data_IF_975600659435
#
_entry.id   IF_975600659435
#
_cell.length_a   1.000
_cell.length_b   1.000
_cell.length_c   1.000
_cell.angle_alpha   90.00
_cell.angle_beta   90.00
_cell.angle_gamma   90.00
#
_symmetry.space_group_name_H-M   'P 1'
#
loop_
_entity.id
_entity.type
_entity.pdbx_description
1 polymer ?
#
# COMPACT_ATOMS: atom_id res chain seq x y z
N UNK A 1 -15.19 18.81 -8.15
CA UNK A 1 -13.53 17.78 -8.12
C UNK A 1 -13.32 17.77 -6.79
N UNK A 2 -12.90 18.74 -6.44
CA UNK A 2 -11.96 18.83 -5.06
C UNK A 2 -12.53 18.53 -4.00
N UNK A 3 -13.83 19.00 -3.77
CA UNK A 3 -15.12 19.08 -2.39
C UNK A 3 -15.09 17.47 -2.75
N UNK A 4 -15.80 17.15 -3.92
CA UNK A 4 -16.29 15.03 -3.96
C UNK A 4 -14.50 14.73 -3.66
N UNK A 5 -13.73 14.72 -4.08
CA UNK A 5 -12.63 14.11 -3.82
C UNK A 5 -12.09 13.96 -2.31
N UNK A 6 -12.49 15.40 -1.70
CA UNK A 6 -11.98 15.54 -0.50
C UNK A 6 -13.33 14.83 0.85
N UNK A 7 -14.37 15.05 0.45
CA UNK A 7 -15.59 14.21 0.65
C UNK A 7 -15.17 12.89 1.01
N UNK A 8 -14.77 11.89 -0.49
CA UNK A 8 -14.60 10.73 -0.63
C UNK A 8 -13.19 10.11 0.04
N UNK A 9 -12.68 10.97 0.41
CA UNK A 9 -10.86 10.38 0.67
C UNK A 9 -10.47 9.09 -0.01
N UNK A 10 -10.81 8.22 -0.46
CA UNK A 10 -10.72 7.23 -1.33
C UNK A 10 -11.69 6.66 -2.34
N UNK A 11 -11.46 6.03 -3.38
CA UNK A 11 -12.65 5.21 -4.54
C UNK A 11 -12.51 3.93 -3.45
N UNK A 12 -13.97 3.54 -3.60
CA UNK A 12 -14.30 2.38 -2.77
C UNK A 12 -14.78 1.49 -3.96
N UNK A 13 -13.90 0.04 -3.91
CA UNK A 13 -14.17 -1.13 -4.57
C UNK A 13 -15.16 -2.26 -4.25
N UNK A 14 -16.35 -2.25 -4.48
CA UNK A 14 -17.41 -3.05 -4.24
C UNK A 14 -17.63 -4.30 -5.11
N UNK A 15 -18.25 -5.11 -4.96
CA UNK A 15 -18.15 -6.38 -5.82
C UNK A 15 -18.45 -6.58 -7.31
N UNK A 16 -19.36 -5.55 -8.03
CA UNK A 16 -19.75 -5.30 -8.73
C UNK A 16 -19.30 -4.25 -9.78
N UNK A 17 -18.51 -2.90 -8.62
CA UNK A 17 -18.52 -1.73 -9.33
C UNK A 17 -17.40 -1.00 -8.67
N UNK A 18 -16.93 -0.26 -9.06
CA UNK A 18 -16.29 0.73 -8.23
C UNK A 18 -16.54 2.28 -8.32
N UNK A 19 -16.38 2.71 -6.65
CA UNK A 19 -17.00 4.27 -6.32
C UNK A 19 -15.66 5.12 -6.78
N UNK A 20 -15.41 5.92 -7.57
CA UNK A 20 -14.50 6.47 -7.88
C UNK A 20 -14.28 7.48 -6.93
N UNK A 21 -13.08 7.87 -6.38
CA UNK A 21 -12.17 8.89 -5.85
C UNK A 21 -12.77 10.15 -6.60
N UNK A 22 -12.30 10.25 -7.72
CA UNK A 22 -11.78 11.31 -8.85
C UNK A 22 -12.69 10.79 -10.11
N UNK A 23 -13.82 11.46 -10.58
CA UNK A 23 -14.72 11.53 -12.03
C UNK A 23 -13.93 10.60 -12.36
N UNK A 24 -14.60 10.28 -13.96
CA UNK A 24 -13.90 8.80 -14.62
C UNK A 24 -13.23 9.87 -15.44
N UNK A 25 -13.56 10.89 -15.78
CA UNK A 25 -12.47 11.69 -16.91
C UNK A 25 -11.22 11.88 -16.70
N UNK A 26 -11.15 12.10 -15.07
CA UNK A 26 -10.20 12.48 -14.36
C UNK A 26 -9.26 10.54 -14.19
N UNK A 27 -9.61 9.55 -13.07
CA UNK A 27 -9.28 8.35 -12.90
C UNK A 27 -8.36 7.97 -14.18
N UNK A 28 -9.55 7.68 -15.15
CA UNK A 28 -9.67 6.57 -16.44
C UNK A 28 -8.92 7.61 -17.78
N UNK A 29 -9.24 8.51 -17.91
CA UNK A 29 -8.67 10.08 -18.41
C UNK A 29 -7.58 10.26 -18.39
N UNK A 30 -7.44 11.54 -18.01
CA UNK A 30 -6.18 12.55 -18.13
C UNK A 30 -4.81 11.79 -17.31
N UNK A 31 -5.33 11.46 -16.34
CA UNK A 31 -4.61 10.87 -14.84
C UNK A 31 -4.16 9.43 -15.03
N UNK A 32 -4.92 8.57 -15.90
CA UNK A 32 -4.52 7.48 -16.18
C UNK A 32 -3.35 7.13 -16.81
N UNK A 33 -2.20 6.62 -17.00
CA UNK A 33 -1.07 6.20 -17.81
C UNK A 33 -0.91 5.59 -19.01
N UNK A 34 -2.15 5.97 -19.61
CA UNK A 34 -2.94 5.04 -21.27
C UNK A 34 -1.50 4.89 -21.86
N UNK A 35 -1.66 3.61 -22.39
CA UNK A 35 -0.50 3.12 -23.09
C UNK A 35 -0.76 4.41 -24.54
N UNK A 36 0.85 4.71 -25.19
CA UNK A 36 0.97 5.45 -26.14
C UNK A 36 0.59 6.65 -26.60
N UNK A 37 0.20 7.29 -25.34
CA UNK A 37 -0.44 8.52 -24.71
C UNK A 37 0.94 9.51 -24.19
N UNK A 38 1.21 10.54 -24.31
CA UNK A 38 2.21 11.25 -23.06
C UNK A 38 1.66 11.41 -21.73
N UNK A 39 1.84 11.49 -20.97
CA UNK A 39 1.59 11.44 -19.39
C UNK A 39 1.81 12.50 -18.67
N UNK A 40 1.51 13.58 -18.07
CA UNK A 40 2.39 14.05 -16.61
C UNK A 40 2.52 13.28 -15.40
N UNK A 41 3.47 13.15 -14.90
CA UNK A 41 3.48 11.95 -13.83
C UNK A 41 4.69 12.83 -12.67
N UNK A 42 4.39 12.21 -11.83
CA UNK A 42 5.75 12.56 -10.83
C UNK A 42 6.52 11.35 -11.14
N UNK A 43 7.82 11.29 -10.86
CA UNK A 43 9.05 9.99 -10.97
C UNK A 43 9.82 10.14 -10.25
N UNK A 44 9.90 8.77 -9.60
CA UNK A 44 10.92 8.24 -8.41
C UNK A 44 11.68 7.64 -9.28
N UNK A 45 12.94 7.69 -9.37
CA UNK A 45 13.98 6.85 -9.93
C UNK A 45 15.04 6.67 -8.83
N UNK A 46 15.45 4.99 -8.59
CA UNK A 46 15.80 4.66 -7.77
C UNK A 46 17.27 3.36 -8.07
N UNK A 47 18.59 3.95 -7.66
CA UNK A 47 19.46 2.95 -8.16
C UNK A 47 19.22 1.93 -6.58
N UNK A 48 19.37 0.66 -7.08
CA UNK A 48 19.25 -0.18 -6.04
C UNK A 48 20.36 -1.61 -6.33
N UNK A 49 21.38 -1.57 -5.15
CA UNK A 49 22.36 -2.80 -5.29
C UNK A 49 21.69 -4.28 -4.88
N UNK A 50 22.41 -5.00 -5.01
CA UNK A 50 22.51 -6.37 -5.13
C UNK A 50 21.91 -7.06 -4.26
N UNK A 51 21.86 -6.05 -3.10
CA UNK A 51 21.56 -6.63 -1.59
C UNK A 51 20.16 -5.79 -1.59
N UNK A 52 19.64 -5.43 -2.20
CA UNK A 52 18.18 -4.43 -2.31
C UNK A 52 17.69 -3.21 -1.44
N UNK A 53 19.20 -2.62 -1.85
CA UNK A 53 19.32 -0.75 -0.53
C UNK A 53 18.96 -0.20 -1.93
N UNK A 54 18.54 0.96 -1.39
CA UNK A 54 18.00 2.18 -2.28
C UNK A 54 19.70 2.98 -2.24
N UNK A 55 20.53 3.03 -2.90
CA UNK A 55 21.88 3.81 -3.02
C UNK A 55 22.08 5.16 -3.10
N UNK A 56 20.96 5.69 -4.29
CA UNK A 56 20.72 6.99 -4.56
C UNK A 56 19.50 7.11 -5.31
N UNK A 57 18.31 7.63 -5.39
CA UNK A 57 17.22 8.66 -5.57
C UNK A 57 16.69 9.88 -6.68
N UNK A 58 15.85 9.94 -7.10
CA UNK A 58 16.02 11.06 -7.83
C UNK A 58 14.43 11.32 -7.70
N UNK A 59 13.76 12.39 -7.55
CA UNK A 59 12.21 12.75 -7.76
C UNK A 59 12.62 14.14 -8.54
N UNK A 60 11.11 13.54 -9.31
CA UNK A 60 11.14 14.93 -10.22
C UNK A 60 9.57 15.18 -11.31
N UNK A 61 9.31 15.85 -11.84
CA UNK A 61 7.93 16.01 -12.34
C UNK A 61 8.83 15.52 -13.57
N UNK A 62 8.07 14.77 -14.75
CA UNK A 62 8.18 14.45 -15.83
C UNK A 62 7.18 14.11 -17.03
N UNK A 63 7.03 13.68 -17.90
CA UNK A 63 6.14 13.28 -19.15
C UNK A 63 6.88 12.26 -19.48
N UNK A 64 5.86 11.48 -19.50
CA UNK A 64 5.99 9.49 -19.49
C UNK A 64 5.42 9.30 -20.82
N UNK A 65 5.42 8.44 -21.49
CA UNK A 65 4.26 7.93 -22.95
C UNK A 65 5.27 5.72 -22.27
N UNK A 66 3.78 5.68 -21.84
CA UNK A 66 3.25 4.13 -21.30
C UNK A 66 3.41 3.29 -22.54
N UNK A 67 4.39 2.13 -23.13
CA UNK A 67 4.33 1.69 -24.41
C UNK A 67 3.06 0.23 -24.46
N UNK A 68 2.67 0.26 -23.38
CA UNK A 68 1.77 -1.42 -23.20
C UNK A 68 0.70 -1.41 -21.93
N UNK A 69 -0.40 -1.64 -21.94
CA UNK A 69 -1.18 -1.81 -20.82
C UNK A 69 -1.15 -3.20 -20.23
N UNK A 70 -0.27 -3.54 -19.23
CA UNK A 70 -0.52 -5.40 -18.65
C UNK A 70 -1.75 -5.73 -17.89
N UNK A 71 -1.60 -6.57 -18.01
CA UNK A 71 -2.43 -7.34 -16.95
C UNK A 71 -1.80 -8.55 -16.68
N UNK A 72 -1.85 -8.17 -14.79
CA UNK A 72 -1.34 -9.91 -14.01
C UNK A 72 -1.47 -11.03 -14.57
N UNK A 73 -2.68 -11.16 -15.31
CA UNK A 73 -2.87 -13.19 -16.02
C UNK A 73 -2.03 -13.23 -16.98
N UNK A 74 -1.84 -11.79 -18.02
CA UNK A 74 -0.99 -11.86 -18.98
C UNK A 74 0.76 -12.28 -18.15
N UNK A 75 0.79 -11.38 -17.56
CA UNK A 75 2.22 -10.94 -16.93
C UNK A 75 2.85 -12.50 -15.85
N UNK A 76 1.76 -12.90 -15.70
CA UNK A 76 1.82 -14.22 -14.73
C UNK A 76 2.39 -15.63 -15.64
N UNK A 77 1.42 -15.16 -16.43
CA UNK A 77 1.75 -16.86 -17.77
C UNK A 77 2.89 -16.71 -17.83
N UNK A 78 3.74 -15.45 -18.48
CA UNK A 78 4.76 -15.28 -18.48
C UNK A 78 6.26 -15.61 -17.22
N UNK A 79 5.39 -15.47 -16.06
CA UNK A 79 6.92 -15.12 -15.06
C UNK A 79 6.77 -16.57 -14.22
N UNK A 80 5.13 -16.99 -14.51
CA UNK A 80 5.45 -18.58 -13.70
C UNK A 80 5.21 -19.89 -14.89
N UNK A 81 4.61 -19.60 -15.82
CA UNK A 81 4.57 -20.41 -16.36
C UNK A 81 5.26 -21.18 -17.94
N UNK A 82 6.32 -19.55 -18.19
CA UNK A 82 7.17 -19.41 -19.63
C UNK A 82 6.23 -19.31 -20.68
N UNK A 83 4.79 -18.73 -20.72
CA UNK A 83 4.11 -18.96 -21.75
C UNK A 83 3.85 -17.38 -22.48
N UNK A 84 4.51 -16.78 -23.30
CA UNK A 84 4.21 -15.72 -23.92
C UNK A 84 2.84 -15.42 -24.31
N UNK A 85 2.22 -14.23 -23.76
CA UNK A 85 0.99 -13.75 -24.96
C UNK A 85 1.25 -12.49 -25.84
N UNK A 86 0.26 -12.51 -26.78
CA UNK A 86 0.23 -11.71 -27.78
C UNK A 86 0.88 -10.56 -27.20
N UNK A 87 1.51 -9.54 -28.09
CA UNK A 87 2.02 -8.73 -27.84
C UNK A 87 3.23 -8.20 -26.63
N UNK A 88 2.94 -9.54 -25.97
CA UNK A 88 4.56 -9.23 -24.57
C UNK A 88 5.71 -9.78 -25.04
N UNK A 89 5.95 -10.31 -26.57
CA UNK A 89 7.23 -10.86 -26.75
C UNK A 89 8.81 -9.97 -26.32
N UNK A 90 8.41 -8.48 -26.71
CA UNK A 90 9.14 -7.42 -26.78
C UNK A 90 9.60 -7.39 -25.23
N UNK A 91 8.94 -7.29 -24.15
CA UNK A 91 8.91 -7.24 -22.96
C UNK A 91 9.23 -8.55 -22.05
N UNK A 92 9.63 -9.64 -22.57
CA UNK A 92 9.78 -10.47 -21.65
C UNK A 92 11.10 -10.90 -20.93
N UNK A 93 11.93 -9.99 -21.27
CA UNK A 93 13.49 -9.85 -20.65
C UNK A 93 13.46 -8.53 -19.94
N UNK A 94 12.78 -7.98 -19.85
CA UNK A 94 12.35 -6.50 -18.58
C UNK A 94 11.56 -7.21 -17.77
N UNK A 95 10.50 -7.86 -18.07
CA UNK A 95 9.75 -8.30 -17.20
C UNK A 95 10.31 -9.54 -16.20
N UNK A 96 11.03 -10.44 -16.51
CA UNK A 96 12.33 -11.03 -15.82
C UNK A 96 13.67 -10.84 -15.07
N UNK A 97 13.80 -9.20 -15.66
CA UNK A 97 14.70 -8.52 -14.55
C UNK A 97 13.99 -7.96 -14.02
N UNK A 98 12.72 -7.59 -13.63
CA UNK A 98 11.62 -6.59 -12.80
C UNK A 98 11.44 -7.92 -11.67
N UNK A 99 11.41 -8.68 -11.96
CA UNK A 99 10.96 -10.26 -10.80
C UNK A 99 12.43 -10.37 -10.50
N UNK A 100 13.46 -9.95 -10.90
CA UNK A 100 14.67 -10.46 -10.27
C UNK A 100 14.97 -9.74 -9.39
N UNK A 101 14.55 -7.83 -9.71
CA UNK A 101 14.75 -7.29 -8.90
C UNK A 101 13.92 -7.14 -8.01
N UNK A 102 12.50 -7.62 -8.11
CA UNK A 102 11.52 -7.49 -6.97
C UNK A 102 11.88 -8.31 -5.61
N UNK A 103 12.43 -9.68 -6.41
CA UNK A 103 12.60 -10.77 -5.27
C UNK A 103 13.59 -10.32 -4.58
N UNK A 104 14.62 -9.54 -4.62
CA UNK A 104 15.94 -8.92 -3.77
C UNK A 104 15.20 -8.54 -3.38
N UNK A 105 14.63 -6.99 -3.29
CA UNK A 105 14.13 -6.34 -2.49
C UNK A 105 13.01 -7.14 -1.60
N UNK A 106 12.56 -7.79 -2.04
CA UNK A 106 11.30 -8.91 -0.81
C UNK A 106 12.11 -9.67 -0.34
N UNK A 107 13.57 -10.24 -0.28
CA UNK A 107 14.52 -10.68 0.53
C UNK A 107 14.72 -9.71 1.25
N UNK A 108 15.53 -8.53 0.96
CA UNK A 108 15.68 -7.63 2.21
C UNK A 108 14.68 -6.94 2.62
N UNK A 109 13.69 -6.95 2.55
CA UNK A 109 12.12 -6.72 3.12
C UNK A 109 12.17 -7.83 4.40
N UNK A 110 12.42 -9.07 3.97
CA UNK A 110 11.99 -10.18 4.92
C UNK A 110 13.28 -10.44 5.85
N UNK A 111 14.52 -9.71 5.59
CA UNK A 111 15.59 -10.49 6.27
C UNK A 111 15.22 -8.90 7.63
N UNK A 112 14.49 -8.00 6.79
CA UNK A 112 14.50 -7.19 8.11
C UNK A 112 13.30 -7.47 8.84
N UNK A 113 12.46 -8.35 9.14
CA UNK A 113 11.00 -8.84 9.53
C UNK A 113 10.17 -8.40 8.95
N UNK A 114 9.82 -7.86 7.73
CA UNK A 114 8.82 -7.83 7.25
C UNK A 114 7.34 -9.10 7.58
N UNK A 115 6.38 -8.65 8.11
CA UNK A 115 5.42 -10.11 8.03
C UNK A 115 4.66 -9.96 6.92
N UNK A 116 4.81 -11.58 6.65
CA UNK A 116 3.57 -11.69 5.38
C UNK A 116 2.42 -12.59 6.09
N UNK A 117 1.30 -12.35 5.84
CA UNK A 117 -0.09 -12.85 6.91
C UNK A 117 -0.63 -14.41 5.89
N UNK A 118 -0.06 -14.11 4.68
CA UNK A 118 -0.37 -14.94 3.50
C UNK A 118 -1.89 -15.75 3.85
N UNK A 119 -2.83 -14.27 3.95
CA UNK A 119 -3.84 -14.49 3.79
C UNK A 119 -5.18 -15.17 2.70
N UNK A 120 -5.76 -15.49 2.47
CA UNK A 120 -6.55 -15.81 1.70
C UNK A 120 -7.08 -14.99 1.10
N UNK A 121 -7.60 -14.30 -0.20
CA UNK A 121 -8.40 -13.39 -0.24
C UNK A 121 -9.33 -13.78 -1.11
N UNK A 122 -10.63 -13.76 -0.65
CA UNK A 122 -11.97 -14.17 -1.51
C UNK A 122 -12.04 -13.31 -2.47
N UNK A 123 -12.43 -13.73 -3.81
CA UNK A 123 -12.58 -13.31 -4.65
C UNK A 123 -14.32 -13.55 -5.19
N UNK A 124 -15.61 -12.98 -4.81
CA UNK A 124 -16.70 -13.47 -5.65
C UNK A 124 -16.79 -12.52 -6.92
N UNK A 125 -17.45 -14.12 -7.69
CA UNK A 125 -17.72 -14.13 -9.24
C UNK A 125 -19.04 -13.90 -9.40
N UNK A 126 -19.68 -12.35 -10.22
CA UNK A 126 -21.12 -12.19 -10.31
C UNK A 126 -21.29 -12.51 -11.60
N UNK A 127 -22.76 -13.01 -12.07
CA UNK A 127 -23.01 -12.97 -13.61
C UNK A 127 -23.05 -11.58 -13.64
N UNK A 128 -23.67 -11.42 -15.39
CA UNK A 128 -23.95 -10.30 -16.05
C UNK A 128 -25.11 -9.35 -15.23
N UNK A 129 -25.71 -9.91 -14.25
CA UNK A 129 -27.00 -9.23 -13.59
C UNK A 129 -26.38 -8.50 -12.25
N UNK A 130 -24.71 -9.07 -12.04
CA UNK A 130 -24.58 -9.06 -10.48
C UNK A 130 -25.16 -9.55 -9.64
N UNK A 131 -25.73 -10.32 -9.97
CA UNK A 131 -25.49 -11.85 -9.23
C UNK A 131 -24.51 -12.94 -8.87
N UNK A 132 -24.21 -13.10 -7.27
CA UNK A 132 -22.90 -13.92 -6.86
C UNK A 132 -23.63 -15.32 -7.32
N UNK A 133 -22.28 -15.93 -8.46
CA UNK A 133 -22.42 -17.32 -8.76
C UNK A 133 -21.18 -18.11 -7.93
N UNK A 134 -20.02 -17.50 -7.95
CA UNK A 134 -19.54 -18.37 -7.22
C UNK A 134 -18.22 -17.61 -6.57
N UNK A 135 -17.49 -17.99 -5.49
CA UNK A 135 -15.99 -17.33 -4.48
C UNK A 135 -14.78 -18.80 -4.61
N UNK A 136 -14.31 -17.95 -5.33
CA UNK A 136 -12.98 -18.03 -5.58
C UNK A 136 -12.06 -17.87 -4.94
N UNK A 137 -10.63 -18.44 -4.86
CA UNK A 137 -9.26 -17.70 -3.65
C UNK A 137 -8.72 -16.67 -5.11
N UNK A 138 -8.16 -15.81 -4.42
CA UNK A 138 -7.44 -15.19 -4.91
C UNK A 138 -6.07 -15.17 -4.95
N UNK A 139 -5.21 -15.66 -5.85
CA UNK A 139 -4.20 -15.86 -5.64
C UNK A 139 -3.16 -15.05 -5.83
N UNK A 140 -2.10 -14.89 -5.32
CA UNK A 140 -1.14 -13.77 -5.53
C UNK A 140 0.11 -14.20 -5.76
N UNK A 141 0.21 -14.07 -7.11
CA UNK A 141 1.07 -14.76 -8.17
C UNK A 141 2.48 -13.76 -8.51
N UNK A 142 3.55 -14.37 -9.06
CA UNK A 142 4.61 -12.93 -9.46
C UNK A 142 4.45 -12.11 -9.47
N UNK A 143 3.84 -11.60 -10.78
CA UNK A 143 3.06 -9.93 -11.36
C UNK A 143 2.36 -9.40 -10.04
N UNK A 144 1.15 -9.52 -9.36
CA UNK A 144 1.20 -8.72 -7.97
C UNK A 144 2.01 -8.48 -7.68
N UNK A 145 3.25 -9.83 -6.73
CA UNK A 145 4.46 -9.71 -5.55
C UNK A 145 5.15 -8.71 -6.41
N UNK A 146 5.21 -8.97 -7.38
CA UNK A 146 6.76 -7.88 -8.34
C UNK A 146 5.89 -6.27 -7.91
N UNK A 147 4.51 -5.91 -8.20
CA UNK A 147 4.30 -4.73 -8.44
C UNK A 147 4.46 -4.24 -7.13
N UNK A 148 4.14 -4.86 -5.86
CA UNK A 148 4.05 -4.58 -4.45
C UNK A 148 5.24 -4.30 -4.32
N UNK A 149 6.16 -5.21 -4.21
CA UNK A 149 7.51 -4.83 -3.67
C UNK A 149 8.45 -3.51 -4.84
N UNK A 150 7.94 -2.88 -5.60
CA UNK A 150 7.95 -2.24 -6.29
C UNK A 150 7.50 -1.25 -5.96
N UNK A 151 5.94 -1.11 -5.41
CA UNK A 151 4.94 0.18 -4.52
C UNK A 151 5.99 -0.01 -3.31
N UNK A 152 5.96 -0.53 -2.24
CA UNK A 152 6.73 -0.24 -1.08
C UNK A 152 8.17 0.20 -1.19
N UNK A 153 9.06 -0.02 -2.35
CA UNK A 153 10.32 0.34 -2.43
C UNK A 153 10.07 2.04 -2.42
N UNK A 154 9.44 2.26 -3.85
CA UNK A 154 8.66 3.58 -3.73
C UNK A 154 8.03 4.58 -3.01
N UNK A 155 7.18 4.09 -2.24
CA UNK A 155 6.78 4.47 -0.85
C UNK A 155 8.10 4.74 0.24
N UNK A 156 8.79 3.77 0.52
CA UNK A 156 9.87 3.69 1.46
C UNK A 156 10.32 4.96 1.09
N UNK A 157 11.30 5.07 -0.25
CA UNK A 157 12.23 6.29 -0.86
C UNK A 157 11.49 7.92 -0.56
N UNK A 158 10.26 7.61 -1.36
CA UNK A 158 9.48 9.09 -0.86
C UNK A 158 9.34 9.77 0.47
N UNK A 159 9.23 8.55 1.22
CA UNK A 159 9.02 9.00 2.77
C UNK A 159 10.09 9.30 3.43
N UNK A 160 11.40 8.69 3.21
CA UNK A 160 12.85 8.97 3.85
C UNK A 160 13.00 10.26 3.16
N UNK A 161 12.99 10.50 1.87
CA UNK A 161 13.86 11.48 1.15
C UNK A 161 12.99 12.81 2.09
N UNK A 162 11.50 13.08 2.49
CA UNK A 162 10.74 14.27 3.27
C UNK A 162 11.54 14.41 4.39
N UNK A 163 11.34 13.06 5.25
CA UNK A 163 11.72 12.77 6.30
C UNK A 163 12.92 13.32 6.56
N UNK A 164 14.19 13.09 5.67
CA UNK A 164 15.42 13.61 5.99
C UNK A 164 15.72 15.37 5.51
N UNK A 165 14.73 15.77 5.01
CA UNK A 165 14.28 16.97 4.42
C UNK A 165 13.84 18.04 6.06
N UNK A 166 13.37 16.88 6.92
CA UNK A 166 12.57 17.72 8.21
C UNK A 166 11.41 18.59 7.45
N UNK A 167 10.65 17.70 6.48
CA UNK A 167 9.78 18.58 5.94
C UNK A 167 8.58 17.88 6.25
N UNK A 168 7.20 19.06 6.69
CA UNK A 168 5.43 17.83 7.07
C UNK A 168 5.37 16.82 5.78
N UNK A 169 4.94 15.71 6.67
CA UNK A 169 4.04 15.33 5.36
C UNK A 169 3.23 14.50 6.18
N UNK A 170 2.74 13.27 5.49
CA UNK A 170 1.50 12.08 5.63
C UNK A 170 2.34 11.00 5.95
N UNK A 171 2.41 10.53 6.47
CA UNK A 171 3.10 8.76 6.77
C UNK A 171 1.94 7.68 6.69
N UNK A 172 1.73 6.47 6.29
CA UNK A 172 1.04 5.76 6.60
C UNK A 172 2.05 4.90 7.91
N UNK A 173 1.48 5.18 9.40
CA UNK A 173 2.08 4.15 10.54
C UNK A 173 1.43 3.10 10.85
N UNK A 174 2.27 2.07 11.54
CA UNK A 174 1.45 1.33 11.82
C UNK A 174 2.24 0.68 13.47
N UNK A 175 1.47 0.94 14.25
CA UNK A 175 2.28 0.93 16.05
C UNK A 175 2.22 -0.95 15.89
N UNK A 176 2.79 -1.28 17.59
CA UNK A 176 3.37 -2.36 17.46
C UNK A 176 2.25 -2.85 18.36
N UNK A 177 1.85 -3.83 18.24
CA UNK A 177 0.51 -5.09 19.19
C UNK A 177 0.96 -4.60 19.94
N UNK A 178 -0.44 -4.87 21.12
CA UNK A 178 -0.77 -4.62 22.08
C UNK A 178 -0.11 -6.09 22.61
N UNK A 179 0.54 -5.91 24.06
CA UNK A 179 1.14 -7.43 24.95
C UNK A 179 -0.03 -8.09 25.15
N UNK A 180 -1.15 -7.67 25.45
CA UNK A 180 -2.14 -9.06 25.89
C UNK A 180 -2.50 -9.45 24.71
N UNK A 181 -3.04 -8.98 23.66
CA UNK A 181 -3.30 -9.60 22.29
C UNK A 181 -2.31 -10.61 22.32
N UNK A 182 -1.08 -10.53 22.05
CA UNK A 182 0.09 -11.48 21.74
C UNK A 182 -0.04 -12.14 22.59
N UNK A 183 -0.27 -12.51 23.71
CA UNK A 183 0.08 -13.35 24.66
C UNK A 183 -1.32 -14.15 24.56
N UNK A 184 -2.69 -13.36 24.79
CA UNK A 184 -3.93 -14.39 24.38
C UNK A 184 -3.60 -15.02 23.04
N UNK A 185 -3.01 -14.86 22.05
CA UNK A 185 -2.61 -15.67 20.62
C UNK A 185 -1.35 -16.62 21.22
N UNK A 186 -0.55 -16.49 22.14
CA UNK A 186 0.34 -16.91 22.39
C UNK A 186 -0.14 -18.68 23.22
N UNK A 187 -1.32 -17.95 24.31
CA UNK A 187 -1.55 -19.10 25.12
C UNK A 187 -2.94 -20.33 24.35
N UNK A 188 -3.28 -19.32 23.34
CA UNK A 188 -4.13 -20.12 22.30
C UNK A 188 -3.52 -21.16 21.65
N UNK A 189 -2.37 -20.88 20.83
CA UNK A 189 -1.47 -21.63 20.21
C UNK A 189 -0.88 -22.56 20.87
N UNK A 190 -0.66 -22.41 22.59
CA UNK A 190 0.18 -23.69 23.63
C UNK A 190 -1.48 -24.29 23.94
N UNK A 191 -2.39 -23.86 23.73
CA UNK A 191 -3.59 -25.05 24.26
C UNK A 191 -4.28 -25.62 23.16
N UNK A 192 -3.98 -25.45 21.59
CA UNK A 192 -3.34 -26.36 20.73
C UNK A 192 -2.62 -27.40 20.73
N UNK A 193 -1.09 -27.70 21.50
CA UNK A 193 -0.96 -28.83 21.89
C UNK A 193 0.89 -27.56 21.01
N UNK A 194 0.44 -26.67 20.36
CA UNK A 194 1.91 -25.99 19.91
C UNK A 194 3.14 -25.27 20.84
N UNK A 195 3.98 -25.56 20.94
CA UNK A 195 5.38 -25.22 21.45
C UNK A 195 6.15 -24.18 20.44
N UNK A 196 5.78 -22.53 20.50
CA UNK A 196 6.55 -21.50 20.00
C UNK A 196 7.90 -21.60 20.80
N UNK A 197 9.15 -21.67 20.61
CA UNK A 197 10.47 -21.54 20.66
C UNK A 197 10.78 -20.36 20.54
N UNK A 198 11.64 -20.27 21.70
CA UNK A 198 12.51 -18.72 21.63
C UNK A 198 12.10 -17.55 22.30
N UNK A 199 12.22 -16.81 22.92
CA UNK A 199 11.28 -15.06 23.28
C UNK A 199 10.34 -14.73 22.55
N UNK A 200 10.06 -14.01 22.69
CA UNK A 200 8.61 -13.26 21.77
C UNK A 200 8.82 -12.02 22.33
N UNK A 201 9.26 -11.00 21.30
CA UNK A 201 9.55 -9.13 22.05
C UNK A 201 9.01 -8.62 20.99
N UNK A 202 7.20 -8.10 21.45
CA UNK A 202 6.40 -7.39 20.75
C UNK A 202 6.81 -6.28 19.99
N UNK A 203 8.28 -5.88 20.61
CA UNK A 203 8.80 -5.09 20.24
C UNK A 203 9.52 -4.96 18.51
N UNK A 204 9.64 -5.94 18.17
CA UNK A 204 10.50 -6.26 17.10
C UNK A 204 9.60 -7.20 16.04
N UNK A 205 9.06 -6.41 14.64
CA UNK A 205 8.08 -7.45 13.80
C UNK A 205 8.97 -8.70 13.47
N UNK A 206 10.36 -8.75 13.40
CA UNK A 206 11.00 -9.95 12.68
C UNK A 206 10.55 -11.27 13.85
N UNK A 207 10.45 -10.99 15.83
CA UNK A 207 10.06 -12.02 16.54
C UNK A 207 8.70 -12.57 16.38
N UNK A 208 7.27 -11.34 15.73
CA UNK A 208 6.14 -12.14 15.88
C UNK A 208 6.20 -12.75 14.03
N UNK A 209 7.20 -12.64 12.85
CA UNK A 209 7.27 -13.60 11.77
C UNK A 209 7.98 -14.60 12.27
N UNK A 210 9.29 -14.80 13.57
CA UNK A 210 9.31 -16.22 13.68
C UNK A 210 8.43 -17.14 14.09
N UNK A 211 7.45 -16.12 14.94
CA UNK A 211 5.74 -16.92 15.41
C UNK A 211 5.22 -17.87 14.54
N UNK A 212 5.13 -16.91 13.15
CA UNK A 212 4.58 -17.20 12.40
C UNK A 212 4.84 -18.48 11.52
N UNK A 213 6.16 -18.41 11.11
CA UNK A 213 6.96 -18.70 10.56
C UNK A 213 7.19 -20.82 11.17
N UNK A 214 7.17 -20.79 12.31
CA UNK A 214 7.32 -22.03 13.50
C UNK A 214 5.60 -22.80 13.09
N UNK A 215 4.49 -22.14 12.58
CA UNK A 215 2.93 -22.28 12.31
C UNK A 215 3.08 -22.93 10.94
N UNK A 216 3.88 -22.48 10.15
CA UNK A 216 3.50 -22.45 8.72
C UNK A 216 3.00 -23.91 8.24
N UNK A 217 3.54 -24.77 8.69
CA UNK A 217 3.63 -26.32 8.61
C UNK A 217 2.11 -26.72 9.06
N UNK A 218 1.17 -25.81 9.67
CA UNK A 218 -0.02 -26.82 10.86
C UNK A 218 -0.78 -26.32 9.94
N UNK A 219 -1.45 -27.39 10.26
CA UNK A 219 -3.37 -27.49 9.32
C UNK A 219 -4.30 -26.08 9.80
N UNK A 220 -4.19 -25.56 11.10
CA UNK A 220 -4.41 -24.11 11.92
C UNK A 220 -4.11 -22.87 10.98
N UNK A 221 -2.59 -23.15 10.15
CA UNK A 221 -2.07 -21.91 10.13
C UNK A 221 -2.62 -20.71 9.06
N UNK A 222 -3.56 -20.89 8.44
CA UNK A 222 -4.43 -19.60 8.24
C UNK A 222 -5.40 -19.17 9.19
N UNK A 223 -5.82 -19.94 10.54
CA UNK A 223 -6.52 -19.40 10.97
C UNK A 223 -5.88 -18.50 12.18
N UNK A 224 -4.23 -19.43 12.63
CA UNK A 224 -3.61 -18.90 13.14
C UNK A 224 -3.35 -17.26 12.65
N UNK A 225 -2.59 -17.46 11.49
CA UNK A 225 -2.05 -16.03 10.80
C UNK A 225 -3.03 -14.89 10.55
N UNK A 226 -4.44 -15.28 10.69
CA UNK A 226 -6.07 -14.36 10.75
C UNK A 226 -6.07 -13.95 12.42
N UNK A 227 -6.00 -14.94 13.59
CA UNK A 227 -5.91 -14.56 14.42
C UNK A 227 -4.71 -13.67 14.85
N UNK A 228 -3.20 -13.80 14.41
CA UNK A 228 -2.61 -12.84 14.55
C UNK A 228 -2.49 -11.77 14.08
N UNK A 229 -3.09 -11.27 12.99
CA UNK A 229 -3.47 -10.25 12.36
C UNK A 229 -3.99 -9.36 12.97
N UNK A 230 -5.22 -10.07 13.30
CA UNK A 230 -6.46 -9.47 14.67
C UNK A 230 -5.89 -9.06 15.54
N UNK A 231 -4.68 -9.15 16.62
CA UNK A 231 -3.67 -9.01 17.22
C UNK A 231 -3.36 -7.49 17.39
N UNK A 232 -2.47 -7.50 15.81
CA UNK A 232 -1.82 -5.98 15.61
C UNK A 232 -2.78 -5.00 15.28
N UNK A 233 -2.27 -4.35 15.40
CA UNK A 233 -2.71 -2.08 15.49
C UNK A 233 -3.16 -2.21 14.26
N UNK A 234 -3.89 -1.45 13.82
CA UNK A 234 -4.26 -0.84 12.24
C UNK A 234 -3.32 -0.02 12.01
N UNK A 235 -3.16 0.12 10.74
CA UNK A 235 -2.00 1.49 10.07
C UNK A 235 -3.07 2.21 10.14
N UNK A 236 -2.44 3.62 10.40
CA UNK A 236 -3.28 4.58 10.47
C UNK A 236 -2.52 5.73 9.67
N UNK A 237 -3.14 7.27 9.16
CA UNK A 237 -2.20 8.13 8.34
C UNK A 237 -1.85 8.54 9.75
N UNK A 238 -0.80 9.56 9.58
CA UNK A 238 -0.72 10.77 10.66
C UNK A 238 0.86 11.87 10.29
N UNK A 239 0.86 12.75 11.19
CA UNK A 239 2.43 13.39 10.66
C UNK A 239 3.16 13.03 11.54
N UNK A 240 3.22 12.43 12.72
CA UNK A 240 4.32 11.84 13.51
C UNK A 240 4.71 10.41 12.75
N UNK A 241 6.28 10.28 11.94
CA UNK A 241 6.07 9.00 12.24
C UNK A 241 6.85 8.38 13.18
N UNK A 242 5.80 7.19 13.36
CA UNK A 242 6.64 5.86 14.32
C UNK A 242 6.94 4.69 13.73
N UNK A 243 7.03 4.69 12.53
CA UNK A 243 7.55 3.58 11.32
C UNK A 243 6.27 3.16 11.24
N UNK A 244 6.33 1.57 10.54
CA UNK A 244 5.35 0.50 10.02
C UNK A 244 5.54 -0.69 10.70
N UNK A 245 5.19 -0.89 11.33
CA UNK A 245 5.61 -2.64 12.52
C UNK A 245 5.49 -3.80 11.13
N UNK A 246 4.48 -3.86 10.63
CA UNK A 246 4.30 -5.12 9.60
C UNK A 246 5.01 -5.11 8.99
N UNK A 247 5.61 -3.75 8.12
CA UNK A 247 6.55 -3.83 6.88
C UNK A 247 7.61 -4.03 7.37
N UNK A 248 7.86 -3.99 8.84
CA UNK A 248 9.41 -3.54 9.51
C UNK A 248 10.43 -2.53 8.94
N UNK A 249 9.21 -1.33 8.34
CA UNK A 249 10.00 -0.29 7.68
C UNK A 249 10.12 1.14 8.60
N UNK A 250 10.96 1.97 8.91
CA UNK A 250 11.34 2.79 9.92
C UNK A 250 10.58 3.98 9.36
N UNK A 251 10.57 4.31 8.19
CA UNK A 251 9.50 5.62 7.47
C UNK A 251 8.99 4.88 6.71
N UNK A 252 7.50 5.31 5.91
CA UNK A 252 6.95 4.66 5.26
C UNK A 252 5.66 5.63 4.91
N UNK A 253 5.12 6.04 3.87
CA UNK A 253 3.98 6.38 3.07
C UNK A 253 2.95 5.89 2.18
N UNK A 254 1.90 6.11 1.81
CA UNK A 254 1.42 6.06 0.48
C UNK A 254 1.70 6.77 -0.37
N UNK A 255 2.08 6.70 -1.39
CA UNK A 255 2.75 7.78 -2.53
C UNK A 255 2.11 7.26 -4.01
N UNK A 256 2.37 5.90 -4.69
CA UNK A 256 2.08 5.12 -5.39
C UNK A 256 0.68 5.23 -5.61
N UNK A 257 -0.19 5.51 -5.42
CA UNK A 257 -1.85 5.52 -6.04
C UNK A 257 -2.59 6.88 -5.43
N UNK A 258 -2.05 8.15 -6.66
CA UNK A 258 -3.15 8.92 -6.04
C UNK A 258 -4.61 9.25 -6.21
N UNK A 259 -4.63 8.67 -7.50
CA UNK A 259 -6.02 8.50 -8.25
C UNK A 259 -7.07 7.96 -7.56
N UNK A 260 -7.13 7.04 -6.32
CA UNK A 260 -7.92 6.55 -5.88
C UNK A 260 -7.21 6.49 -3.95
N UNK A 261 -6.43 7.28 -3.81
CA UNK A 261 -6.64 7.50 -2.13
C UNK A 261 -6.08 8.89 -1.86
N UNK A 262 -6.60 9.80 -1.31
CA UNK A 262 -6.45 10.97 -1.04
C UNK A 262 -5.22 11.99 -0.34
N UNK A 263 -4.57 10.52 0.62
CA UNK A 263 -3.27 10.74 1.55
C UNK A 263 -1.75 10.71 -0.06
N UNK A 264 -2.21 9.72 -0.75
CA UNK A 264 -1.44 10.04 -1.55
C UNK A 264 -1.34 11.22 -2.48
N UNK A 265 -2.18 11.58 -3.19
CA UNK A 265 -2.72 12.79 -3.69
C UNK A 265 -2.00 14.31 -2.79
N UNK A 266 -2.23 14.36 -1.62
CA UNK A 266 -1.81 14.98 -0.71
C UNK A 266 -0.77 15.81 -1.05
N UNK A 267 0.30 13.87 -0.91
CA UNK A 267 1.73 13.77 -0.54
C UNK A 267 2.23 14.46 -2.21
N UNK A 268 1.53 14.03 -2.81
CA UNK A 268 2.09 14.78 -4.52
C UNK A 268 1.89 16.18 -4.47
N UNK A 269 0.88 16.67 -4.29
CA UNK A 269 0.37 18.16 -3.81
C UNK A 269 1.64 18.82 -2.70
N UNK A 270 2.21 18.30 -1.64
CA UNK A 270 3.80 18.69 -0.64
C UNK A 270 5.01 18.23 -1.85
N UNK A 271 4.93 17.33 -2.38
CA UNK A 271 6.15 17.19 -3.21
C UNK A 271 6.37 18.33 -4.49
N UNK A 272 5.09 18.46 -5.24
CA UNK A 272 5.33 19.34 -6.01
C UNK A 272 5.83 20.84 -5.62
N UNK A 273 5.35 21.28 -4.13
CA UNK A 273 5.88 22.53 -3.99
C UNK A 273 7.38 22.20 -3.65
N UNK A 274 7.57 20.96 -2.84
CA UNK A 274 9.25 21.18 -2.69
C UNK A 274 9.99 20.88 -3.99
N UNK A 275 9.85 20.68 -4.77
CA UNK A 275 10.27 20.23 -6.32
C UNK A 275 10.02 21.80 -6.86
N UNK A 276 9.33 22.47 -6.77
CA UNK A 276 9.85 23.85 -7.56
C UNK A 276 9.93 25.11 -6.55
N UNK A 277 10.96 24.65 -5.17
CA UNK A 277 11.71 25.71 -4.44
C UNK A 277 13.02 24.96 -4.99
N UNK A 278 13.49 25.15 -6.02
CA UNK A 278 14.58 25.18 -6.14
C UNK A 278 16.02 25.34 -5.20
N UNK A 279 16.36 24.86 -4.19
CA UNK A 279 17.44 24.81 -3.65
C UNK A 279 18.20 25.75 -2.32
N UNK A 280 17.41 26.87 -2.62
CA UNK A 280 17.44 28.07 -1.62
C UNK A 280 17.37 27.94 -0.02
N UNK A 281 18.09 28.14 1.05
CA UNK A 281 17.75 28.27 2.09
C UNK A 281 16.81 28.78 2.83
N UNK A 282 16.44 30.06 2.22
CA UNK A 282 15.02 31.04 2.33
C UNK A 282 14.19 30.32 2.12
N UNK A 283 14.34 29.54 0.51
CA UNK A 283 12.93 29.19 0.39
C UNK A 283 12.42 27.95 1.22
N UNK A 284 13.44 26.73 1.50
CA UNK A 284 13.03 26.02 2.54
C UNK A 284 12.29 26.02 3.49
N UNK A 285 12.68 27.62 4.73
CA UNK A 285 11.94 28.37 5.44
C UNK A 285 10.40 28.67 5.03
N UNK A 286 10.41 28.94 3.54
CA UNK A 286 8.93 29.98 3.68
C UNK A 286 8.45 28.30 3.01
N UNK A 287 8.78 27.41 2.31
CA UNK A 287 7.74 26.15 2.33
C UNK A 287 7.44 25.49 3.72
N UNK A 288 7.95 25.06 4.68
CA UNK A 288 8.19 25.22 5.99
C UNK A 288 7.09 25.99 6.19
N UNK A 289 6.91 26.81 6.53
CA UNK A 289 6.08 27.86 6.72
C UNK A 289 4.26 27.45 6.28
N UNK A 290 4.68 27.45 4.72
CA UNK A 290 3.21 27.12 3.95
C UNK A 290 2.68 25.59 4.15
N UNK A 291 3.86 24.87 4.12
CA UNK A 291 3.19 23.39 4.41
C UNK A 291 3.14 23.19 5.87
N UNK A 292 3.44 24.08 7.02
CA UNK A 292 2.61 23.99 8.27
C UNK A 292 1.53 24.24 8.63
N UNK A 293 1.40 25.60 7.95
CA UNK A 293 -0.27 26.11 8.19
C UNK A 293 -1.20 25.31 6.92
N UNK A 294 -0.76 24.61 5.95
CA UNK A 294 -1.57 23.35 4.98
C UNK A 294 -1.52 22.12 5.65
N UNK A 295 -0.58 21.93 6.46
CA UNK A 295 -0.87 20.49 7.09
C UNK A 295 -2.19 20.67 8.42
N UNK A 296 -2.00 21.80 9.17
CA UNK A 296 -2.58 21.55 10.21
C UNK A 296 -4.12 21.08 9.97
N UNK A 297 -4.60 22.00 8.72
CA UNK A 297 -5.63 21.72 8.48
C UNK A 297 -6.03 20.39 7.72
N UNK A 298 -4.96 20.14 6.89
CA UNK A 298 -4.91 18.27 6.16
C UNK A 298 -4.76 17.29 7.29
N UNK A 299 -4.05 17.83 8.26
CA UNK A 299 -4.39 17.15 9.72
C UNK A 299 -5.42 16.58 10.38
N UNK A 300 -6.35 17.53 9.90
CA UNK A 300 -7.07 17.93 10.92
C UNK A 300 -8.55 16.64 10.02
N UNK A 301 -8.31 17.04 9.08
CA UNK A 301 -9.17 15.99 7.66
C UNK A 301 -8.31 14.84 7.66
N UNK A 302 -7.74 14.84 7.75
CA UNK A 302 -7.18 13.12 7.66
C UNK A 302 -7.42 12.70 9.10
N UNK A 303 -7.18 13.20 10.63
CA UNK A 303 -8.06 12.09 11.62
C UNK A 303 -9.20 12.58 11.83
N UNK A 304 -10.19 13.25 10.66
CA UNK A 304 -11.65 13.45 11.07
C UNK A 304 -11.87 12.26 9.52
N UNK A 305 -11.00 11.94 8.78
CA UNK A 305 -11.75 11.26 7.79
C UNK A 305 -10.83 10.34 6.94
N UNK A 306 -9.82 10.18 7.13
CA UNK A 306 -8.56 8.53 6.54
C UNK A 306 -8.82 7.82 7.83
N UNK A 307 -8.92 7.94 8.81
CA UNK A 307 -9.04 6.70 9.90
C UNK A 307 -9.70 5.31 9.31
N UNK A 308 -9.63 4.83 8.15
CA UNK A 308 -9.86 4.09 7.16
C UNK A 308 -9.83 2.37 8.06
N UNK A 309 -10.28 2.80 9.33
CA UNK A 309 -10.12 1.35 9.78
C UNK A 309 -11.62 0.49 9.82
N UNK A 310 -12.90 0.71 9.87
CA UNK A 310 -13.67 -0.03 9.86
C UNK A 310 -14.90 0.78 8.71
N UNK A 311 -15.27 0.17 8.17
CA UNK A 311 -16.72 0.04 7.49
C UNK A 311 -17.56 -0.73 8.23
N UNK A 312 -18.68 0.53 8.38
CA UNK A 312 -20.18 -0.41 9.00
C UNK A 312 -21.15 0.27 7.67
N UNK A 313 -21.63 -1.15 7.94
CA UNK A 313 -22.61 -0.88 6.70
C UNK A 313 -24.06 -1.34 7.44
N UNK A 314 -24.84 -0.13 7.49
CA UNK A 314 -26.00 0.04 8.04
C UNK A 314 -27.03 -0.18 6.71
N UNK A 315 -28.66 -0.50 7.74
CA UNK A 315 -29.76 -0.01 6.68
C UNK A 315 -30.81 0.94 7.31
N UNK A 316 -31.18 1.63 6.36
CA UNK A 316 -31.78 3.12 6.84
C UNK A 316 -32.88 2.77 6.31
N UNK A 317 -34.26 1.88 6.42
CA UNK A 317 -35.38 1.71 5.59
C UNK A 317 -35.20 1.33 4.06
N UNK A 318 -35.10 1.65 2.82
CA UNK A 318 -35.07 1.00 1.71
C UNK A 318 -33.42 1.41 1.58
N UNK A 319 -32.70 1.72 2.06
CA UNK A 319 -31.31 2.51 1.64
C UNK A 319 -30.57 2.09 2.71
N UNK A 320 -28.79 1.51 1.68
CA UNK A 320 -27.95 1.18 2.90
C UNK A 320 -26.97 2.26 2.63
N UNK A 321 -26.78 2.25 3.89
CA UNK A 321 -25.35 3.38 4.38
C UNK A 321 -23.94 2.60 4.45
N UNK A 322 -22.68 3.07 3.97
CA UNK A 322 -21.47 2.20 3.99
C UNK A 322 -20.88 3.46 4.99
N UNK A 323 -20.68 2.91 5.96
CA UNK A 323 -20.04 4.33 6.84
C UNK A 323 -18.02 3.52 6.70
N UNK A 324 -17.65 4.92 6.09
CA UNK A 324 -16.29 4.17 6.76
C UNK A 324 -15.11 5.32 7.36
N UNK A 325 -15.19 5.32 8.30
CA UNK A 325 -14.59 5.92 9.36
C UNK A 325 -15.34 7.41 8.93
N UNK A 326 -16.51 7.60 9.98
CA UNK A 326 -16.99 9.01 9.20
C UNK A 326 -17.46 9.59 8.16
N UNK A 327 -17.23 8.29 7.15
CA UNK A 327 -17.49 9.17 5.44
C UNK A 327 -18.65 8.03 5.56
N UNK A 328 -19.84 8.55 5.36
CA UNK A 328 -21.17 8.03 5.39
C UNK A 328 -21.34 8.45 3.70
N UNK A 329 -21.39 7.30 2.65
CA UNK A 329 -21.43 7.15 1.78
C UNK A 329 -23.36 6.50 1.11
N UNK A 330 -24.16 7.23 0.70
CA UNK A 330 -25.43 6.80 0.04
C UNK A 330 -25.53 6.40 -1.05
#
# INVERSE_FOLDING_TARGET
IDKDAFKRGTSVYLVDRVIPMLPHQLSNGICSLNPGVERLAQSCIMEIDNKGNVVSHEIFESVIKSRIQMTYKKVNKWLDEGIVEDGYAPFTNDLSLMKELADIIRHNREARGAIDFDTDEAKIISDDTGKPVDVVLRERASGEKMIEDFMIAANETVASHIFYMDLPFIYRVHGTPKEEKVNDFLDFVSSLGYKITGKVNIKYPSSIENVLSQLKDKKEYKILASLMLRAMQKAVYQTDNIGHFGLASKIYTHFTSPIRRGSDLLNHLFLNEVLRYNGNDQSLTGIKKNLSLNVENVIEWCKEKISLSNAEITRKGKNWYITIDNCIIT
#
